data_IF_667872229892
#
_entry.id   IF_667872229892
#
_cell.length_a   1.000
_cell.length_b   1.000
_cell.length_c   1.000
_cell.angle_alpha   90.00
_cell.angle_beta   90.00
_cell.angle_gamma   90.00
#
_symmetry.space_group_name_H-M   'P 1'
#
loop_
_entity.id
_entity.type
_entity.pdbx_description
1 polymer ?
#
# COMPACT_ATOMS: atom_id res chain seq x y z
N UNK A 1 10.53 16.94 7.82
CA UNK A 1 11.65 16.31 7.16
C UNK A 1 12.29 15.51 7.31
N UNK A 2 13.16 14.40 7.00
CA UNK A 2 13.29 13.00 7.94
C UNK A 2 14.60 13.23 7.93
N UNK A 3 15.57 12.56 9.07
CA UNK A 3 16.65 12.89 9.41
C UNK A 3 18.04 12.84 8.63
N UNK A 4 18.89 13.53 8.29
CA UNK A 4 20.00 13.29 7.34
C UNK A 4 20.61 11.77 7.39
N UNK A 5 20.81 11.42 6.36
CA UNK A 5 21.48 9.40 6.77
C UNK A 5 21.14 8.79 6.85
N UNK A 6 19.97 9.16 7.90
CA UNK A 6 19.37 7.76 8.77
C UNK A 6 19.09 6.66 8.11
N UNK A 7 17.96 6.75 7.14
CA UNK A 7 17.61 5.94 6.02
C UNK A 7 18.79 4.85 5.07
N UNK A 8 20.03 6.44 4.12
CA UNK A 8 20.43 5.87 3.43
C UNK A 8 21.86 4.94 4.09
N UNK A 9 21.71 5.13 5.54
CA UNK A 9 23.56 4.89 5.72
C UNK A 9 23.29 3.59 6.57
N UNK A 10 22.58 3.63 7.43
CA UNK A 10 21.53 2.43 8.59
C UNK A 10 20.57 1.89 8.44
N UNK A 11 19.38 2.29 8.50
CA UNK A 11 18.34 1.62 7.94
C UNK A 11 18.53 0.80 6.93
N UNK A 12 18.83 1.32 5.42
CA UNK A 12 18.68 0.27 4.65
C UNK A 12 19.25 -0.32 4.71
N UNK A 13 20.50 -1.10 5.65
CA UNK A 13 20.58 -2.60 5.56
C UNK A 13 20.03 -3.31 6.35
N UNK A 14 19.09 -3.41 7.42
CA UNK A 14 17.95 -3.79 7.66
C UNK A 14 16.94 -3.75 7.06
N UNK A 15 16.42 -3.01 6.19
CA UNK A 15 15.48 -2.60 5.15
C UNK A 15 14.80 -3.92 4.77
N UNK A 16 13.90 -4.46 4.40
CA UNK A 16 13.76 -5.82 3.15
C UNK A 16 12.48 -5.66 2.60
N UNK A 17 13.08 -5.25 1.25
CA UNK A 17 12.00 -4.81 0.73
C UNK A 17 11.02 -5.96 0.51
N UNK A 18 9.59 -5.97 0.26
CA UNK A 18 8.52 -7.09 0.36
C UNK A 18 7.15 -6.36 -0.05
N UNK A 19 6.88 -7.25 -1.02
CA UNK A 19 5.49 -6.85 -1.66
C UNK A 19 4.02 -7.09 -0.90
N UNK A 20 3.76 -5.55 -0.79
CA UNK A 20 2.22 -5.93 -0.11
C UNK A 20 1.29 -6.90 0.22
N UNK A 21 1.45 -7.39 -0.79
CA UNK A 21 0.62 -8.90 -1.33
C UNK A 21 0.90 -9.74 -0.73
N UNK A 22 1.91 -10.19 -0.55
CA UNK A 22 2.73 -11.07 0.31
C UNK A 22 2.66 -10.81 2.00
N UNK A 23 2.55 -9.66 2.55
CA UNK A 23 2.31 -9.56 3.67
C UNK A 23 0.96 -9.59 3.90
N UNK A 24 -0.22 -9.21 3.09
CA UNK A 24 -1.35 -8.99 3.79
C UNK A 24 -1.96 -10.82 3.35
N UNK A 25 -1.30 -11.67 2.64
CA UNK A 25 -1.83 -12.78 1.79
C UNK A 25 -1.16 -13.82 2.76
N UNK A 26 0.26 -14.35 2.44
CA UNK A 26 1.14 -15.31 3.14
C UNK A 26 1.24 -14.87 4.97
N UNK A 27 1.80 -13.94 5.46
CA UNK A 27 2.08 -13.31 6.88
C UNK A 27 0.37 -13.35 7.27
N UNK A 28 -0.33 -12.21 6.53
CA UNK A 28 -1.43 -11.76 7.34
C UNK A 28 -2.82 -12.74 7.47
N UNK A 29 -2.85 -13.67 6.59
CA UNK A 29 -3.76 -14.45 6.36
C UNK A 29 -3.29 -16.13 6.40
N UNK A 30 -2.66 -16.66 5.56
CA UNK A 30 -1.88 -17.98 5.51
C UNK A 30 -1.09 -18.48 6.88
N UNK A 31 -0.33 -17.60 7.18
CA UNK A 31 0.31 -17.94 8.75
C UNK A 31 -0.23 -17.10 9.80
N UNK A 32 -1.89 -16.80 9.75
CA UNK A 32 -2.14 -16.31 11.04
C UNK A 32 -3.38 -17.69 12.13
N UNK A 33 -2.14 -18.05 12.52
CA UNK A 33 -2.42 -19.12 13.64
C UNK A 33 -3.23 -19.29 14.51
N UNK A 34 -3.39 -17.75 15.10
CA UNK A 34 -4.64 -17.20 15.86
C UNK A 34 -5.97 -16.81 15.61
N UNK A 35 -6.12 -17.02 14.08
CA UNK A 35 -7.18 -16.35 13.47
C UNK A 35 -7.72 -14.89 13.91
N UNK A 36 -6.86 -14.14 14.11
CA UNK A 36 -6.96 -12.82 14.20
C UNK A 36 -7.36 -12.35 12.79
N UNK A 37 -8.02 -10.89 12.82
CA UNK A 37 -8.20 -9.94 12.09
C UNK A 37 -6.70 -9.76 11.13
N UNK A 38 -6.76 -9.78 9.72
CA UNK A 38 -5.95 -9.06 8.71
C UNK A 38 -5.39 -8.32 9.09
N UNK A 39 -4.00 -7.95 9.00
CA UNK A 39 -3.53 -6.28 8.50
C UNK A 39 -4.17 -5.23 9.24
N UNK A 40 -3.64 -4.17 9.70
CA UNK A 40 -4.20 -3.12 9.61
C UNK A 40 -3.16 -2.00 9.14
N UNK A 41 -3.51 -1.34 7.78
CA UNK A 41 -1.94 -0.77 8.06
C UNK A 41 -3.28 1.21 7.84
N UNK A 42 -2.21 2.23 8.57
CA UNK A 42 -2.26 3.28 8.40
C UNK A 42 -1.51 3.91 7.33
N UNK A 43 -1.65 4.54 6.58
CA UNK A 43 -1.28 5.17 5.48
C UNK A 43 -1.85 6.76 5.67
N UNK A 44 -0.06 7.75 5.62
CA UNK A 44 -0.20 9.18 5.53
C UNK A 44 -0.62 9.54 3.95
N UNK A 45 -1.52 10.13 4.15
CA UNK A 45 -1.91 10.92 2.92
C UNK A 45 -0.52 11.76 2.07
N UNK A 46 0.12 12.43 3.02
CA UNK A 46 1.45 12.83 2.38
C UNK A 46 2.13 12.64 1.95
N UNK A 47 2.20 10.99 1.91
CA UNK A 47 3.01 10.43 0.62
C UNK A 47 2.50 10.88 -0.83
N UNK A 48 1.36 11.25 -1.08
CA UNK A 48 0.72 11.22 -2.56
C UNK A 48 1.62 12.42 -3.01
N UNK A 49 1.55 13.24 -1.88
CA UNK A 49 1.68 15.02 -2.45
C UNK A 49 3.30 14.98 -3.32
N UNK A 50 4.01 14.17 -3.41
CA UNK A 50 4.89 14.02 -4.56
C UNK A 50 4.99 13.21 -5.58
N UNK A 51 4.35 12.31 -5.47
CA UNK A 51 3.97 11.51 -6.37
C UNK A 51 2.75 11.80 -7.66
N UNK A 52 1.49 13.02 -7.00
CA UNK A 52 0.79 13.95 -7.56
C UNK A 52 1.18 14.64 -8.27
N UNK A 53 2.35 15.38 -8.11
CA UNK A 53 3.11 16.10 -9.06
C UNK A 53 3.73 15.62 -10.31
N UNK A 54 3.82 14.20 -10.20
CA UNK A 54 4.29 13.43 -11.13
C UNK A 54 3.62 13.33 -12.41
N UNK A 55 2.81 13.14 -12.35
CA UNK A 55 1.13 12.45 -12.88
C UNK A 55 0.50 13.28 -14.15
N UNK A 56 1.06 14.68 -13.66
CA UNK A 56 0.88 15.21 -14.88
C UNK A 56 1.37 16.00 -15.97
N UNK A 57 2.83 14.86 -16.15
CA UNK A 57 3.80 15.09 -17.40
C UNK A 57 3.63 14.26 -18.61
N UNK A 58 2.41 13.31 -18.87
CA UNK A 58 1.76 13.32 -20.42
C UNK A 58 0.68 13.47 -20.44
N UNK A 59 0.78 14.68 -21.49
CA UNK A 59 -0.12 15.26 -22.56
C UNK A 59 -1.74 15.30 -22.64
N UNK A 60 -2.24 14.85 -21.36
CA UNK A 60 -3.74 14.95 -21.48
C UNK A 60 -4.24 14.69 -19.83
N UNK A 61 -3.81 15.79 -19.53
CA UNK A 61 -4.46 15.94 -18.12
C UNK A 61 -6.15 16.41 -17.89
N UNK A 62 -7.07 14.95 -18.15
CA UNK A 62 -8.08 15.31 -17.70
C UNK A 62 -8.57 15.62 -16.11
N UNK A 63 -9.42 16.02 -16.01
CA UNK A 63 -10.22 16.59 -14.79
C UNK A 63 -9.52 15.90 -13.85
N UNK A 64 -8.96 16.64 -12.78
CA UNK A 64 -8.27 15.92 -11.16
C UNK A 64 -7.18 15.06 -11.44
N UNK A 65 -6.38 14.91 -12.00
CA UNK A 65 -5.13 13.61 -12.20
C UNK A 65 -4.89 13.09 -11.08
N UNK A 66 -4.67 14.20 -9.96
CA UNK A 66 -4.24 13.87 -8.36
C UNK A 66 -5.29 12.74 -7.79
N UNK A 67 -6.25 12.97 -8.10
CA UNK A 67 -7.86 12.60 -7.36
C UNK A 67 -7.70 10.95 -8.19
N UNK A 68 -7.13 10.73 -9.11
CA UNK A 68 -7.73 10.08 -9.85
C UNK A 68 -6.49 9.03 -9.47
N UNK A 69 -5.05 9.17 -9.43
CA UNK A 69 -4.47 8.43 -8.99
C UNK A 69 -4.42 7.69 -7.72
N UNK A 70 -5.18 8.83 -6.44
CA UNK A 70 -5.36 8.44 -5.29
C UNK A 70 -6.33 7.03 -5.33
N UNK A 71 -6.85 7.73 -6.14
CA UNK A 71 -8.45 6.71 -6.56
C UNK A 71 -7.51 5.37 -6.90
N UNK A 72 -7.34 5.19 -7.95
CA UNK A 72 -6.09 3.87 -8.56
C UNK A 72 -5.70 2.91 -7.08
N UNK A 73 -4.76 4.04 -6.38
CA UNK A 73 -4.19 3.50 -4.88
C UNK A 73 -5.08 2.69 -4.35
N UNK A 74 -5.88 3.48 -3.74
CA UNK A 74 -7.00 2.91 -2.84
C UNK A 74 -7.90 2.03 -3.05
N UNK A 75 -7.77 1.78 -4.52
CA UNK A 75 -8.48 0.57 -5.00
C UNK A 75 -7.95 -0.87 -4.90
N UNK A 76 -6.51 -0.25 -5.45
CA UNK A 76 -5.94 -1.16 -5.53
C UNK A 76 -5.19 -1.74 -4.18
N UNK A 77 -5.19 -0.88 -3.19
CA UNK A 77 -5.00 -1.67 -1.31
C UNK A 77 -6.26 -2.75 -1.15
N UNK A 78 -7.36 -2.08 -1.30
CA UNK A 78 -8.85 -2.31 -0.98
C UNK A 78 -8.61 -3.77 -1.38
N UNK A 79 -8.31 -4.08 -3.18
CA UNK A 79 -8.05 -5.57 -3.03
C UNK A 79 -7.30 -6.62 -2.00
N UNK A 80 -6.73 -5.98 -1.15
CA UNK A 80 -5.71 -6.79 -0.56
C UNK A 80 -6.35 -7.02 1.39
N UNK A 81 -7.68 -5.95 1.08
CA UNK A 81 -7.78 -5.74 2.75
C UNK A 81 -8.92 -6.73 2.73
N UNK A 82 -9.34 -7.61 2.13
CA UNK A 82 -10.63 -8.51 2.04
C UNK A 82 -10.60 -9.85 1.07
N UNK A 83 -9.95 -10.58 1.57
CA UNK A 83 -9.64 -12.48 1.33
C UNK A 83 -10.94 -12.76 1.72
N UNK A 84 -11.24 -12.76 3.04
CA UNK A 84 -12.51 -13.45 3.87
C UNK A 84 -13.90 -13.45 3.45
N UNK A 85 -14.54 -12.26 2.82
CA UNK A 85 -15.64 -12.50 2.20
C UNK A 85 -15.97 -13.12 1.12
N UNK A 86 -14.80 -13.22 0.24
CA UNK A 86 -14.83 -14.31 -0.71
C UNK A 86 -14.85 -15.95 -0.69
N UNK A 87 -14.70 -15.74 0.63
CA UNK A 87 -14.46 -17.40 0.78
C UNK A 87 -15.75 -18.06 1.80
N UNK A 88 -16.31 -17.22 2.38
CA UNK A 88 -17.83 -17.86 2.95
C UNK A 88 -18.95 -17.85 2.45
N UNK A 89 -18.47 -18.01 0.63
CA UNK A 89 -19.81 -17.56 -0.16
C UNK A 89 -19.53 -19.00 -1.16
N UNK A 90 -18.87 -19.71 -0.62
CA UNK A 90 -18.11 -20.76 -1.74
C UNK A 90 -18.34 -22.40 -1.16
N UNK A 91 -18.65 -22.06 0.26
CA UNK A 91 -19.13 -23.34 1.17
C UNK A 91 -20.65 -23.37 1.27
#
# INVERSE_FOLDING_TARGET
>A
MGLSGLCMSILNKAAQPRAISHLAVVDGLGRNFFGRRAYRIEIDASIWYQHSLTSKSAGDTGVSSELRMLFFRLHRLGLFACPDVFRHLTD
#
